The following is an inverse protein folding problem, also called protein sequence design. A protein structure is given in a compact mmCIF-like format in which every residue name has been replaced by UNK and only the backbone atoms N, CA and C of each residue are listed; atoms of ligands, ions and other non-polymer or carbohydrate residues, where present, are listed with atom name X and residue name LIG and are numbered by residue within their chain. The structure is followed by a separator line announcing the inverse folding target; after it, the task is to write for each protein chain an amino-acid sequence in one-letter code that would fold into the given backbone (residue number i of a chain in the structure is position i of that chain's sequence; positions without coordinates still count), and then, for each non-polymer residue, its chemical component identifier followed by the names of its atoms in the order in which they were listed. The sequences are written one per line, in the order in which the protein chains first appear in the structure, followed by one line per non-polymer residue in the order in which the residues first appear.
data_IF_234165553771
#
_entry.id   IF_234165553771
#
_cell.length_a   1.000
_cell.length_b   1.000
_cell.length_c   1.000
_cell.angle_alpha   90.00
_cell.angle_beta   90.00
_cell.angle_gamma   90.00
#
_symmetry.space_group_name_H-M   'P 1'
#
loop_
_entity.id
_entity.type
_entity.pdbx_description
1 polymer ?
#
# COMPACT_ATOMS: atom_id res chain seq x y z
N UNK A 1 48.81 9.89 -69.25
CA UNK A 1 47.78 8.79 -68.77
C UNK A 1 47.98 9.23 -67.35
N UNK A 2 46.75 9.93 -66.89
CA UNK A 2 46.84 10.26 -65.44
C UNK A 2 46.60 8.90 -63.91
N UNK A 3 47.96 8.52 -63.33
CA UNK A 3 47.42 8.18 -62.05
C UNK A 3 46.97 8.65 -61.19
N UNK A 4 46.05 9.02 -61.15
CA UNK A 4 45.44 10.12 -59.67
C UNK A 4 44.41 9.06 -58.54
N UNK A 5 45.00 8.88 -57.42
CA UNK A 5 44.44 8.90 -56.25
C UNK A 5 44.20 7.55 -55.83
N UNK A 6 45.32 6.53 -54.84
CA UNK A 6 44.65 5.92 -53.96
C UNK A 6 44.61 6.25 -52.65
N UNK A 7 44.94 8.03 -52.59
CA UNK A 7 44.82 8.87 -50.54
C UNK A 7 43.34 8.89 -50.71
N UNK A 8 42.11 8.99 -51.66
CA UNK A 8 40.65 9.25 -51.05
C UNK A 8 40.18 7.87 -50.42
N UNK A 9 40.27 6.62 -51.00
CA UNK A 9 39.76 5.23 -51.10
C UNK A 9 40.56 4.81 -49.35
N UNK A 10 41.65 5.19 -49.36
CA UNK A 10 42.27 5.36 -47.50
C UNK A 10 41.19 5.57 -47.01
N UNK A 11 41.28 7.11 -47.23
CA UNK A 11 40.70 7.85 -46.39
C UNK A 11 39.14 7.64 -46.14
N UNK A 12 38.53 7.14 -47.23
CA UNK A 12 37.35 6.81 -46.92
C UNK A 12 37.15 5.33 -45.67
N UNK A 13 37.80 4.44 -45.96
CA UNK A 13 37.81 3.01 -45.37
C UNK A 13 38.30 3.51 -43.38
N UNK A 14 39.38 4.24 -43.50
CA UNK A 14 39.53 4.88 -42.26
C UNK A 14 38.46 5.72 -41.30
N UNK A 15 37.63 6.38 -42.07
CA UNK A 15 36.48 7.42 -42.10
C UNK A 15 35.14 6.52 -41.29
N UNK A 16 34.71 5.04 -42.15
CA UNK A 16 34.15 4.07 -42.03
C UNK A 16 34.42 3.37 -40.64
N UNK A 17 35.75 2.49 -40.39
CA UNK A 17 36.00 2.15 -39.65
C UNK A 17 36.05 2.45 -38.00
N UNK A 18 36.39 3.94 -38.31
CA UNK A 18 36.16 4.99 -37.11
C UNK A 18 34.43 4.85 -36.40
N UNK A 19 33.68 4.82 -37.58
CA UNK A 19 32.38 4.63 -37.20
C UNK A 19 31.39 3.76 -36.88
N UNK A 20 32.51 2.08 -37.08
CA UNK A 20 31.81 0.92 -36.25
C UNK A 20 32.09 0.71 -34.44
N UNK A 21 32.19 1.97 -34.25
CA UNK A 21 32.95 1.56 -32.67
C UNK A 21 31.45 1.49 -31.60
N UNK A 22 31.26 0.06 -31.69
CA UNK A 22 30.00 -0.45 -30.89
C UNK A 22 29.73 0.38 -29.53
N UNK A 23 28.88 1.67 -29.86
CA UNK A 23 28.54 1.93 -28.34
C UNK A 23 28.01 0.89 -27.16
N UNK A 24 29.15 0.67 -26.47
CA UNK A 24 28.81 -0.09 -25.41
C UNK A 24 27.78 0.36 -24.31
N UNK A 25 26.47 -0.51 -24.72
CA UNK A 25 25.27 0.02 -24.02
C UNK A 25 25.80 -0.68 -22.66
N UNK A 26 26.50 -0.06 -21.98
CA UNK A 26 26.81 -0.88 -20.28
C UNK A 26 25.26 -0.97 -19.98
N UNK A 27 24.88 -2.63 -19.48
CA UNK A 27 23.76 -3.26 -19.29
C UNK A 27 24.06 -2.44 -17.40
N UNK A 28 23.39 -1.68 -16.90
CA UNK A 28 23.25 -1.43 -15.71
C UNK A 28 22.86 -2.60 -14.95
N UNK A 29 23.58 -2.99 -14.06
CA UNK A 29 23.19 -4.37 -13.23
C UNK A 29 22.21 -4.03 -12.07
N UNK A 30 21.08 -3.89 -12.55
CA UNK A 30 20.12 -4.00 -11.44
C UNK A 30 20.45 -4.20 -10.27
N UNK A 31 20.38 -3.08 -9.40
CA UNK A 31 20.60 -3.19 -7.99
C UNK A 31 19.16 -3.82 -6.81
N UNK A 32 19.43 -4.97 -6.42
CA UNK A 32 18.42 -5.78 -5.44
C UNK A 32 17.54 -4.85 -4.64
N UNK A 33 16.44 -4.59 -4.46
CA UNK A 33 16.12 -3.80 -3.42
C UNK A 33 15.36 -4.55 -2.37
N UNK A 34 14.91 -6.13 -2.82
CA UNK A 34 13.90 -6.66 -2.43
C UNK A 34 12.67 -7.48 -2.99
N UNK A 35 12.16 -8.38 -1.88
CA UNK A 35 10.95 -8.91 -2.87
C UNK A 35 9.42 -8.53 -2.18
N UNK A 36 8.48 -9.03 -3.15
CA UNK A 36 7.25 -9.19 -2.90
C UNK A 36 6.79 -9.93 -2.02
N UNK A 37 6.46 -9.83 -1.12
CA UNK A 37 5.99 -10.96 -0.39
C UNK A 37 4.55 -11.32 -0.13
N UNK A 38 3.75 -10.63 -0.69
CA UNK A 38 2.49 -10.75 -0.87
C UNK A 38 1.42 -9.59 -1.48
N UNK A 39 0.26 -10.13 -1.97
CA UNK A 39 -0.17 -9.17 -3.24
C UNK A 39 -1.58 -9.59 -2.85
N UNK A 40 -2.42 -8.32 -3.10
CA UNK A 40 -3.74 -8.48 -2.88
C UNK A 40 -4.36 -7.76 -4.53
N UNK A 41 -4.07 -8.38 -6.11
CA UNK A 41 -4.44 -8.08 -6.95
C UNK A 41 -5.53 -7.04 -7.21
N UNK A 42 -5.01 -5.70 -8.05
CA UNK A 42 -4.57 -6.21 -8.99
C UNK A 42 -3.01 -5.04 -8.85
N UNK A 43 -1.94 -5.57 -8.74
CA UNK A 43 -0.74 -4.91 -8.13
C UNK A 43 0.40 -4.96 -9.55
N UNK A 44 0.90 -3.94 -10.29
CA UNK A 44 1.88 -4.11 -11.46
C UNK A 44 3.10 -3.67 -10.64
N UNK A 45 4.16 -4.04 -11.00
CA UNK A 45 5.66 -3.50 -11.24
C UNK A 45 5.79 -3.15 -12.36
N UNK A 46 6.52 -1.69 -12.36
CA UNK A 46 7.14 -1.39 -13.84
C UNK A 46 8.52 -0.97 -13.93
N UNK A 47 9.52 -1.56 -14.77
CA UNK A 47 10.70 -1.57 -14.48
C UNK A 47 11.31 -0.92 -15.74
N UNK A 48 11.40 0.35 -15.95
CA UNK A 48 12.08 1.13 -17.16
C UNK A 48 10.83 1.30 -17.99
N UNK A 49 10.49 0.26 -19.19
CA UNK A 49 9.28 0.83 -20.08
C UNK A 49 8.87 -0.65 -20.15
N UNK A 50 8.73 -1.63 -19.02
CA UNK A 50 8.20 -2.59 -19.09
C UNK A 50 7.26 -2.93 -17.71
N UNK A 51 6.18 -3.44 -17.96
CA UNK A 51 5.29 -3.29 -16.75
C UNK A 51 4.97 -4.83 -16.83
N UNK A 52 4.71 -5.40 -15.48
CA UNK A 52 4.28 -6.89 -15.19
C UNK A 52 3.57 -7.12 -13.96
N UNK A 53 2.88 -8.04 -14.16
CA UNK A 53 1.58 -8.26 -12.94
C UNK A 53 2.69 -8.13 -12.06
N UNK A 54 2.98 -8.00 -10.36
CA UNK A 54 3.16 -8.34 -9.73
C UNK A 54 2.81 -9.82 -8.66
N UNK A 55 3.68 -10.59 -8.49
CA UNK A 55 3.54 -11.82 -8.01
C UNK A 55 4.31 -12.12 -6.58
N UNK A 56 4.26 -12.95 -5.31
CA UNK A 56 4.91 -13.37 -4.64
C UNK A 56 5.79 -13.89 -5.06
N UNK A 57 6.65 -13.46 -4.14
CA UNK A 57 8.30 -14.13 -4.32
C UNK A 57 8.92 -12.85 -5.28
N UNK A 58 8.38 -12.46 -6.30
CA UNK A 58 9.21 -11.73 -7.35
C UNK A 58 10.30 -10.67 -6.67
N UNK A 59 11.13 -10.51 -7.31
CA UNK A 59 12.06 -10.04 -6.84
C UNK A 59 11.95 -8.00 -7.47
N UNK A 60 11.86 -6.69 -6.61
CA UNK A 60 12.13 -5.47 -6.90
C UNK A 60 13.22 -4.88 -6.87
N UNK A 61 13.75 -4.13 -7.17
CA UNK A 61 15.32 -3.58 -7.91
C UNK A 61 15.01 -1.72 -7.60
N UNK A 62 16.13 -1.50 -7.47
CA UNK A 62 16.35 0.06 -7.35
C UNK A 62 15.37 1.10 -8.64
N UNK A 63 15.08 1.75 -9.00
CA UNK A 63 14.05 2.14 -9.69
C UNK A 63 12.70 1.42 -10.19
N UNK A 64 12.46 0.44 -9.58
CA UNK A 64 11.06 -0.08 -9.91
C UNK A 64 9.56 0.60 -9.38
N UNK A 65 9.04 0.85 -9.65
CA UNK A 65 7.51 1.07 -9.53
C UNK A 65 6.46 0.37 -9.28
N UNK A 66 5.83 -0.07 -7.37
CA UNK A 66 5.14 -0.49 -7.22
C UNK A 66 3.71 0.00 -7.60
N UNK A 67 2.80 -0.47 -8.42
CA UNK A 67 1.33 0.34 -8.56
C UNK A 67 0.41 -0.41 -8.28
N UNK A 68 -0.42 -0.30 -7.66
CA UNK A 68 -1.69 -0.80 -6.88
C UNK A 68 -3.02 -0.31 -7.53
N UNK A 69 -3.63 -0.64 -7.98
CA UNK A 69 -5.18 -0.48 -8.63
C UNK A 69 -5.94 -0.55 -7.42
N UNK A 70 -7.27 -0.25 -7.75
CA UNK A 70 -8.40 0.00 -6.72
C UNK A 70 -8.75 -1.94 -5.72
N UNK A 71 -8.74 -1.49 -4.13
CA UNK A 71 -8.74 -2.43 -3.36
C UNK A 71 -7.43 -3.04 -3.56
N UNK A 72 -5.93 -2.35 -4.35
CA UNK A 72 -5.04 -3.90 -4.56
C UNK A 72 -4.14 -3.15 -3.45
N UNK A 73 -3.33 -4.68 -2.95
CA UNK A 73 -2.31 -3.80 -1.72
C UNK A 73 -1.14 -4.94 -1.95
N UNK A 74 0.29 -4.49 -1.81
CA UNK A 74 1.47 -5.29 -1.96
C UNK A 74 2.13 -4.81 -0.45
N UNK A 75 2.59 -6.16 -0.87
CA UNK A 75 3.59 -6.06 1.08
C UNK A 75 5.58 -6.56 0.71
N UNK A 76 6.11 -5.56 0.28
CA UNK A 76 7.29 -5.99 0.05
C UNK A 76 8.36 -6.10 1.30
N UNK A 77 9.30 -7.17 1.28
CA UNK A 77 10.30 -6.91 2.14
C UNK A 77 11.76 -6.42 1.19
N UNK A 78 12.78 -5.79 2.08
CA UNK A 78 13.57 -5.15 1.66
C UNK A 78 14.68 -5.84 2.02
N UNK A 79 15.65 -5.57 1.41
CA UNK A 79 16.68 -6.89 1.68
C UNK A 79 17.76 -6.30 2.80
N UNK A 80 17.28 -5.33 3.47
CA UNK A 80 17.65 -4.86 4.94
C UNK A 80 16.73 -5.31 6.07
N UNK A 81 15.72 -5.79 5.76
CA UNK A 81 14.84 -6.48 6.67
C UNK A 81 13.69 -5.34 7.13
N UNK A 82 13.84 -4.26 6.12
CA UNK A 82 12.04 -3.55 6.09
C UNK A 82 11.40 -3.85 5.84
N UNK A 83 9.81 -3.58 5.83
CA UNK A 83 9.02 -3.97 5.22
C UNK A 83 8.19 -2.84 4.72
N UNK A 84 7.58 -2.34 3.51
CA UNK A 84 7.07 -1.88 3.12
C UNK A 84 5.47 -2.72 2.58
N UNK A 85 4.11 -1.66 3.16
CA UNK A 85 2.93 -2.07 2.63
C UNK A 85 2.20 -0.80 1.93
N UNK A 86 2.38 -1.10 0.62
CA UNK A 86 1.28 -0.57 -0.27
C UNK A 86 0.24 -0.72 0.20
N UNK A 87 -0.70 0.37 0.19
CA UNK A 87 -2.13 0.37 -0.21
C UNK A 87 -2.53 0.38 -1.02
N UNK A 88 -4.07 0.62 -1.26
CA UNK A 88 -4.64 0.84 -2.63
C UNK A 88 -4.49 2.00 -3.36
N UNK A 89 -5.11 2.06 -4.66
CA UNK A 89 -5.08 3.29 -5.45
C UNK A 89 -3.32 4.17 -5.61
N UNK A 90 -2.01 3.19 -5.34
CA UNK A 90 -0.95 3.74 -4.71
C UNK A 90 0.50 3.73 -5.88
N UNK A 91 1.03 4.61 -6.13
CA UNK A 91 2.29 4.43 -6.84
C UNK A 91 3.53 5.25 -6.24
N UNK A 92 4.53 3.88 -5.69
CA UNK A 92 5.43 3.41 -5.01
C UNK A 92 6.64 3.46 -5.73
N UNK A 93 7.84 4.38 -5.99
CA UNK A 93 9.09 3.84 -6.72
C UNK A 93 9.99 3.86 -5.64
N UNK A 94 10.86 2.54 -5.85
CA UNK A 94 11.76 2.33 -5.00
C UNK A 94 13.07 3.01 -5.41
N UNK A 95 13.15 4.34 -4.78
CA UNK A 95 14.38 5.06 -5.49
C UNK A 95 15.53 4.80 -5.56
N UNK A 96 15.72 4.39 -4.20
CA UNK A 96 17.48 3.38 -3.59
C UNK A 96 16.88 3.02 -2.63
N UNK A 97 17.70 1.72 -2.21
CA UNK A 97 17.81 0.82 -1.45
C UNK A 97 19.34 0.05 -1.10
N UNK A 98 20.09 0.95 -0.71
CA UNK A 98 21.50 0.09 -0.07
C UNK A 98 21.73 0.24 1.57
N UNK A 99 21.98 -1.24 1.45
CA UNK A 99 21.99 -1.74 2.60
C UNK A 99 23.46 -1.49 3.33
N UNK A 100 24.20 -1.31 2.42
CA UNK A 100 25.63 -0.93 2.65
C UNK A 100 25.36 0.20 3.59
N UNK A 101 24.95 1.95 3.08
CA UNK A 101 24.67 2.70 3.63
C UNK A 101 23.84 2.85 4.62
N UNK A 102 22.99 1.92 4.75
CA UNK A 102 21.46 1.68 5.57
C UNK A 102 20.61 3.23 4.62
N UNK A 103 20.79 3.13 3.35
CA UNK A 103 20.09 3.97 3.05
C UNK A 103 18.95 3.72 2.00
N UNK A 104 17.94 4.55 2.23
CA UNK A 104 16.77 3.92 1.37
C UNK A 104 15.75 5.36 1.39
N UNK A 105 15.43 5.36 -0.15
CA UNK A 105 14.71 6.56 -0.47
C UNK A 105 13.83 6.17 -1.36
N UNK A 106 12.64 6.17 -1.00
CA UNK A 106 11.26 5.85 -1.63
C UNK A 106 10.53 7.49 -2.25
N UNK A 107 9.98 7.39 -3.14
CA UNK A 107 9.27 8.27 -3.71
C UNK A 107 7.48 7.92 -3.79
N UNK A 108 6.89 8.41 -3.04
CA UNK A 108 5.34 8.44 -3.07
C UNK A 108 4.68 9.12 -4.32
N UNK A 109 4.26 8.46 -5.34
CA UNK A 109 3.90 10.06 -5.95
C UNK A 109 2.30 10.43 -6.02
N UNK A 110 1.44 9.38 -5.40
CA UNK A 110 0.36 9.45 -5.04
C UNK A 110 -0.21 7.91 -4.09
N UNK A 111 -0.98 8.36 -3.15
CA UNK A 111 -1.75 6.70 -2.45
C UNK A 111 -1.50 6.92 -1.11
N UNK A 112 -0.61 5.81 -0.58
CA UNK A 112 -0.40 5.52 0.99
C UNK A 112 0.26 4.28 1.53
N UNK A 113 1.41 4.20 1.48
CA UNK A 113 2.18 3.23 1.86
C UNK A 113 2.32 3.19 3.64
N UNK A 114 2.76 2.15 4.30
CA UNK A 114 3.13 2.36 6.11
C UNK A 114 4.54 1.45 5.77
N UNK A 115 5.28 2.17 6.04
CA UNK A 115 7.06 1.79 6.29
C UNK A 115 7.37 1.14 7.60
N UNK A 116 7.97 0.02 8.00
CA UNK A 116 8.71 -0.42 9.23
C UNK A 116 10.28 -0.23 8.69
N UNK A 117 10.68 0.42 9.34
CA UNK A 117 12.48 0.66 8.91
C UNK A 117 12.99 -0.25 10.06
N UNK A 118 13.96 -1.06 9.87
CA UNK A 118 14.76 -1.71 10.80
C UNK A 118 15.35 -0.62 11.39
N UNK A 119 16.30 -0.53 12.63
CA UNK A 119 17.26 0.40 13.25
C UNK A 119 18.12 0.68 12.60
N UNK A 120 18.23 1.85 12.38
CA UNK A 120 19.32 2.43 11.67
C UNK A 120 20.74 2.98 12.46
N UNK A 121 21.68 2.42 12.44
CA UNK A 121 23.13 2.28 13.34
C UNK A 121 24.26 3.11 12.60
N UNK A 122 24.00 3.14 11.10
CA UNK A 122 25.43 4.41 10.56
C UNK A 122 24.98 5.58 10.67
N UNK A 123 25.92 6.45 10.52
CA UNK A 123 26.07 8.38 10.85
C UNK A 123 25.35 8.60 9.87
N UNK A 124 25.54 8.38 8.32
CA UNK A 124 24.68 8.83 7.16
C UNK A 124 23.50 8.21 6.91
N UNK A 125 23.10 6.82 7.70
CA UNK A 125 21.63 6.10 7.36
C UNK A 125 20.70 7.16 7.28
N UNK A 126 19.51 6.97 6.30
CA UNK A 126 18.34 7.71 6.16
C UNK A 126 16.97 5.82 5.85
N UNK A 127 15.95 6.40 6.71
CA UNK A 127 15.08 5.83 5.60
C UNK A 127 14.07 7.14 5.37
N UNK A 128 13.40 7.21 3.99
CA UNK A 128 12.87 8.42 3.64
C UNK A 128 11.44 8.35 2.76
N UNK A 129 10.56 8.66 3.03
CA UNK A 129 9.55 9.00 1.90
C UNK A 129 9.53 9.85 1.01
N UNK A 130 9.39 10.07 -0.29
CA UNK A 130 8.98 11.92 -0.59
C UNK A 130 7.86 11.76 -1.41
N UNK A 131 7.40 12.59 -1.08
CA UNK A 131 6.33 13.33 -1.79
C UNK A 131 6.28 14.25 -2.52
N UNK A 132 5.42 14.93 -3.56
CA UNK A 132 5.85 15.95 -4.49
C UNK A 132 5.65 17.08 -3.15
N UNK A 133 5.55 17.49 -2.67
CA UNK A 133 4.93 18.34 -1.20
C UNK A 133 6.26 18.09 0.04
N UNK A 134 6.41 17.32 0.24
CA UNK A 134 7.25 16.95 1.40
C UNK A 134 7.99 15.53 1.68
N UNK A 135 8.97 15.63 2.55
CA UNK A 135 9.56 14.46 3.03
C UNK A 135 9.38 13.98 4.34
N UNK A 136 9.37 12.51 4.59
CA UNK A 136 8.97 11.57 6.06
C UNK A 136 10.08 10.72 6.05
N UNK A 137 10.62 11.31 7.17
CA UNK A 137 11.95 10.30 7.35
C UNK A 137 11.95 9.88 9.39
N UNK A 138 12.54 8.55 9.02
CA UNK A 138 12.46 7.83 9.82
C UNK A 138 13.81 7.14 10.57
N UNK A 139 14.16 6.77 11.95
CA UNK A 139 15.36 6.32 12.42
C UNK A 139 15.10 5.06 13.07
N UNK A 140 14.43 4.02 12.42
CA UNK A 140 14.34 2.54 12.82
C UNK A 140 12.70 2.15 13.78
N UNK A 141 12.06 2.90 12.86
CA UNK A 141 10.30 2.99 13.40
C UNK A 141 9.34 2.88 12.09
N UNK A 142 8.26 2.97 12.60
CA UNK A 142 6.93 2.58 11.79
C UNK A 142 6.44 3.62 11.51
N UNK A 143 6.15 4.11 10.09
CA UNK A 143 5.19 5.19 10.06
C UNK A 143 4.00 4.83 8.64
N UNK A 144 2.91 5.97 8.70
CA UNK A 144 2.32 5.54 7.30
C UNK A 144 2.56 7.00 7.02
N UNK A 145 2.48 6.59 5.25
CA UNK A 145 1.98 8.01 5.02
C UNK A 145 1.14 8.37 3.64
N UNK A 146 0.47 8.94 3.66
CA UNK A 146 -0.69 9.18 2.90
C UNK A 146 -0.47 10.54 2.03
N UNK A 147 -0.59 10.53 0.55
CA UNK A 147 -0.49 11.69 -0.45
C UNK A 147 -1.56 11.63 -1.69
N UNK A 148 -2.13 12.42 -0.81
CA UNK A 148 -3.67 12.57 -1.40
C UNK A 148 -4.01 13.20 -3.20
N UNK A 149 -5.02 13.06 -3.85
CA UNK A 149 -4.92 13.77 -5.01
C UNK A 149 -4.84 15.40 -5.35
N UNK A 150 -5.51 15.86 -3.80
CA UNK A 150 -5.75 17.29 -3.42
C UNK A 150 -4.49 18.09 -3.45
N UNK A 151 -3.23 17.07 -3.39
CA UNK A 151 -2.02 17.49 -2.82
C UNK A 151 -1.53 17.53 -1.53
N UNK A 152 -2.47 16.93 -0.60
CA UNK A 152 -2.16 17.04 0.84
C UNK A 152 -1.03 15.71 1.01
N UNK A 153 -0.47 16.16 1.78
CA UNK A 153 0.20 14.41 2.71
C UNK A 153 0.09 14.80 4.16
N UNK A 154 0.08 13.25 4.54
CA UNK A 154 -0.05 13.53 6.16
C UNK A 154 0.42 12.20 6.39
N UNK A 155 0.86 12.09 7.19
CA UNK A 155 2.41 11.19 8.43
C UNK A 155 1.69 10.60 9.61
N UNK A 156 1.62 9.36 9.87
CA UNK A 156 1.15 9.23 11.33
C UNK A 156 2.68 8.25 11.71
N UNK A 157 3.26 8.75 12.69
CA UNK A 157 4.54 8.64 13.48
C UNK A 157 3.66 7.30 14.43
N UNK A 158 3.82 5.92 13.75
CA UNK A 158 3.64 4.38 15.14
C UNK A 158 4.17 3.86 15.98
N UNK A 159 5.37 4.55 15.50
CA UNK A 159 6.45 4.23 16.63
C UNK A 159 7.89 4.65 16.14
N UNK A 160 8.52 4.99 17.53
CA UNK A 160 9.60 5.69 17.57
C UNK A 160 9.73 7.35 17.34
N UNK A 161 10.25 7.50 16.94
CA UNK A 161 10.22 9.29 16.47
C UNK A 161 10.33 9.48 14.84
N UNK A 162 9.47 10.04 13.77
CA UNK A 162 9.36 10.52 12.36
C UNK A 162 9.58 11.98 12.31
N UNK A 163 10.44 12.15 11.06
CA UNK A 163 10.70 13.73 10.96
C UNK A 163 10.08 13.84 9.63
N UNK A 164 8.75 14.69 9.72
CA UNK A 164 8.31 15.47 8.10
C UNK A 164 8.76 17.01 8.31
N UNK A 165 9.33 17.00 6.63
CA UNK A 165 9.71 18.68 6.55
C UNK A 165 9.01 18.87 5.09
N UNK A 166 8.72 19.74 4.79
CA UNK A 166 8.54 20.43 3.61
C UNK A 166 9.51 20.79 2.89
N UNK A 167 9.23 21.01 1.46
CA UNK A 167 10.35 21.39 0.62
C UNK A 167 11.54 22.88 0.41
N UNK A 168 10.44 23.61 1.45
CA UNK A 168 11.46 24.62 2.02
C UNK A 168 12.49 24.48 3.01
N UNK A 169 12.23 23.20 3.75
CA UNK A 169 12.98 22.69 4.44
C UNK A 169 12.98 22.89 6.06
N UNK A 170 11.43 23.58 6.16
CA UNK A 170 10.77 23.26 8.03
C UNK A 170 10.58 21.74 8.00
N UNK A 171 10.93 21.63 9.13
CA UNK A 171 10.88 20.17 10.00
C UNK A 171 9.90 20.37 11.25
N UNK A 172 9.12 19.09 11.36
CA UNK A 172 8.59 18.80 12.63
C UNK A 172 9.03 17.56 13.32
N UNK A 173 9.70 17.04 14.26
CA UNK A 173 9.66 16.05 14.97
C UNK A 173 8.51 15.65 15.66
N UNK A 174 7.89 14.32 15.14
CA UNK A 174 6.66 13.34 15.96
C UNK A 174 7.46 12.20 17.02
N UNK A 175 6.73 11.57 17.72
CA UNK A 175 6.64 10.45 18.74
C UNK A 175 5.60 9.54 18.19
N UNK A 176 6.14 8.25 18.40
CA UNK A 176 5.25 7.20 17.91
C UNK A 176 3.47 7.68 18.70
N UNK A 177 2.77 7.52 18.29
CA UNK A 177 1.05 7.92 18.50
C UNK A 177 1.16 9.23 17.70
N UNK A 178 1.92 10.17 16.94
CA UNK A 178 1.24 11.54 16.11
C UNK A 178 1.02 11.69 15.55
N UNK A 179 0.51 12.29 14.67
CA UNK A 179 0.18 12.79 13.64
C UNK A 179 0.57 14.24 12.82
N UNK A 180 0.82 14.02 11.49
CA UNK A 180 1.24 16.15 11.12
C UNK A 180 0.32 15.73 9.58
N UNK A 181 0.57 16.56 9.07
CA UNK A 181 -0.01 17.36 7.75
C UNK A 181 0.49 18.05 6.77
N UNK A 182 1.00 18.44 5.49
CA UNK A 182 1.07 19.26 4.72
C UNK A 182 0.34 19.44 3.51
N UNK A 183 -0.50 20.62 3.48
CA UNK A 183 -1.65 20.87 2.79
C UNK A 183 -0.91 21.94 1.65
N UNK A 184 -1.19 21.20 0.50
CA UNK A 184 -0.58 22.14 -0.74
C UNK A 184 1.14 22.31 -0.26
N UNK A 185 1.61 23.81 -0.73
CA UNK A 185 2.83 24.18 -0.29
C UNK A 185 2.79 24.85 1.26
N UNK A 186 2.36 24.64 1.75
CA UNK A 186 2.23 25.14 3.59
C UNK A 186 3.25 24.17 4.28
N UNK A 187 3.51 24.76 5.09
CA UNK A 187 4.63 24.02 6.37
C UNK A 187 4.05 22.93 6.97
N UNK A 188 5.06 21.75 7.64
CA UNK A 188 3.94 20.84 8.26
C UNK A 188 3.25 21.31 9.48
N UNK A 189 2.17 21.30 9.64
CA UNK A 189 1.17 21.44 11.01
C UNK A 189 1.72 20.68 11.98
N UNK A 190 1.87 21.34 13.59
CA UNK A 190 2.08 21.20 14.74
C UNK A 190 1.86 19.27 15.06
N UNK A 191 2.64 18.71 15.13
CA UNK A 191 1.98 17.37 15.85
C UNK A 191 0.87 17.39 16.90
N UNK A 192 0.13 16.19 16.35
CA UNK A 192 -0.77 16.10 17.43
C UNK A 192 -1.36 14.96 17.35
N UNK A 193 -2.03 14.12 18.65
CA UNK A 193 -1.71 12.30 19.12
C UNK A 193 -3.26 12.65 17.70
N UNK A 194 -2.82 10.71 17.15
CA UNK A 194 -3.35 10.19 16.26
C UNK A 194 -4.76 9.75 17.10
N UNK A 195 -5.97 10.17 16.38
CA UNK A 195 -7.12 9.07 16.91
C UNK A 195 -7.48 7.36 16.35
N UNK A 196 -7.46 7.12 17.44
CA UNK A 196 -7.75 5.43 16.95
C UNK A 196 -8.41 5.02 15.74
N UNK A 197 -9.85 5.95 15.74
CA UNK A 197 -10.09 5.61 14.28
C UNK A 197 -9.61 5.92 13.34
N UNK A 198 -8.47 7.01 13.12
CA UNK A 198 -7.23 7.11 11.98
C UNK A 198 -6.83 6.24 11.80
N UNK A 199 -5.98 5.81 12.98
CA UNK A 199 -5.02 4.64 13.15
C UNK A 199 -5.87 3.54 12.54
N UNK A 200 -6.46 2.78 13.30
CA UNK A 200 -7.37 2.16 12.20
C UNK A 200 -7.70 1.45 11.06
N UNK A 201 -7.94 2.69 10.98
CA UNK A 201 -8.15 2.73 8.84
C UNK A 201 -7.07 3.42 8.11
N UNK A 202 -5.63 3.29 9.06
CA UNK A 202 -4.65 3.43 8.24
C UNK A 202 -3.68 2.45 7.93
N UNK A 203 -3.79 1.62 9.40
CA UNK A 203 -3.23 0.11 9.57
C UNK A 203 -4.41 -1.36 8.24
N UNK A 204 -5.49 -0.88 8.21
CA UNK A 204 -6.30 -1.54 7.24
C UNK A 204 -6.24 -1.48 6.04
N UNK A 205 -5.72 0.09 5.70
CA UNK A 205 -5.79 0.16 4.30
C UNK A 205 -4.52 -0.79 3.65
N UNK A 206 -3.67 -0.55 4.59
CA UNK A 206 -2.22 -1.17 4.27
C UNK A 206 -2.35 -2.97 4.51
N UNK A 207 -3.05 -3.13 4.90
CA UNK A 207 -2.90 -4.32 5.27
C UNK A 207 -2.98 -5.38 4.11
N UNK A 208 -2.31 -6.71 4.08
CA UNK A 208 -2.31 -7.62 3.14
C UNK A 208 -2.73 -8.89 3.43
N UNK A 209 -3.15 -9.15 4.71
CA UNK A 209 -3.50 -10.51 5.79
C UNK A 209 -5.10 -10.11 6.04
N UNK A 210 -5.78 -10.77 5.17
CA UNK A 210 -6.74 -11.21 5.21
C UNK A 210 -7.50 -11.06 4.07
N UNK A 211 -7.34 -10.55 3.28
CA UNK A 211 -7.60 -10.41 1.27
C UNK A 211 -7.89 -11.70 0.91
N UNK A 212 -6.88 -12.40 1.06
CA UNK A 212 -6.96 -13.74 0.30
C UNK A 212 -8.06 -14.65 1.32
N UNK A 213 -8.73 -14.66 2.00
CA UNK A 213 -9.90 -15.47 2.57
C UNK A 213 -11.30 -15.19 2.06
N UNK A 214 -11.28 -14.03 1.61
CA UNK A 214 -13.25 -13.97 1.26
C UNK A 214 -13.34 -13.83 0.33
N UNK A 215 -12.47 -14.26 -0.94
CA UNK A 215 -13.08 -15.06 -2.70
C UNK A 215 -13.19 -16.12 -2.74
N UNK A 216 -13.27 -16.98 -1.93
CA UNK A 216 -13.98 -18.52 -2.75
C UNK A 216 -14.88 -19.13 -1.74
N UNK A 217 -16.00 -18.71 -1.30
CA UNK A 217 -17.14 -19.73 -1.24
C UNK A 217 -18.15 -18.67 -1.31
N UNK A 218 -18.59 -18.10 -2.40
CA UNK A 218 -20.28 -18.13 -2.85
C UNK A 218 -20.65 -19.06 -4.37
N UNK A 219 -20.74 -20.65 -4.10
CA UNK A 219 -20.70 -20.57 -5.60
C UNK A 219 -21.79 -21.76 -5.00
N UNK A 220 -22.94 -21.63 -5.40
CA UNK A 220 -23.93 -22.57 -6.10
C UNK A 220 -24.26 -23.85 -5.06
N UNK A 221 -24.85 -24.03 -4.27
CA UNK A 221 -25.83 -25.22 -3.57
C UNK A 221 -27.69 -25.17 -4.01
N UNK A 222 -27.65 -25.30 -4.93
CA UNK A 222 -29.34 -25.72 -5.53
C UNK A 222 -29.79 -27.05 -5.65
N UNK A 223 -30.55 -27.75 -5.30
CA UNK A 223 -31.27 -28.71 -5.41
C UNK A 223 -30.35 -29.84 -5.84
N UNK A 224 -31.36 -30.98 -4.83
CA UNK A 224 -31.40 -31.99 -5.86
C UNK A 224 -31.42 -33.50 -4.16
N UNK A 225 -32.98 -33.80 -4.03
CA UNK A 225 -33.22 -34.68 -2.85
C UNK A 225 -32.74 -36.29 -3.79
N UNK A 226 -32.23 -37.24 -2.53
CA UNK A 226 -32.25 -38.63 -3.11
C UNK A 226 -31.87 -39.34 -1.65
N UNK A 227 -32.92 -39.76 -1.19
CA UNK A 227 -33.11 -41.21 -0.23
C UNK A 227 -31.76 -42.60 -0.97
N UNK A 228 -31.31 -42.31 0.20
CA UNK A 228 -30.33 -43.50 0.52
C UNK A 228 -29.88 -44.27 1.32
N UNK A 229 -30.28 -44.99 2.20
CA UNK A 229 -29.81 -45.98 3.62
C UNK A 229 -28.25 -46.92 2.86
N UNK A 230 -27.37 -46.46 4.04
CA UNK A 230 -26.20 -47.77 3.89
C UNK A 230 -25.23 -47.19 4.94
N UNK A 231 -25.54 -47.87 5.91
CA UNK A 231 -24.42 -48.54 6.92
C UNK A 231 -23.02 -48.68 7.03
N UNK A 232 -22.28 -47.93 7.09
CA UNK A 232 -21.12 -48.40 7.48
C UNK A 232 -20.40 -47.72 8.95
N UNK A 233 -19.91 -49.03 9.94
CA UNK A 233 -19.14 -48.54 11.09
C UNK A 233 -18.11 -48.68 10.90
N UNK A 234 -17.30 -47.42 11.31
CA UNK A 234 -15.49 -47.49 11.69
C UNK A 234 -15.35 -46.64 13.27
N UNK A 235 -14.69 -47.65 13.84
CA UNK A 235 -14.39 -47.30 14.99
C UNK A 235 -12.97 -46.67 15.14
N UNK A 236 -12.64 -45.24 15.73
CA UNK A 236 -11.98 -44.58 16.35
C UNK A 236 -12.20 -43.66 17.54
N UNK A 237 -11.74 -44.71 18.45
CA UNK A 237 -10.61 -43.44 19.79
C UNK A 237 -10.11 -42.33 20.24
N UNK A 238 -10.76 -41.12 20.11
CA UNK A 238 -9.82 -40.26 20.66
C UNK A 238 -10.52 -39.13 21.29
N UNK A 239 -9.66 -39.13 22.55
CA UNK A 239 -10.11 -38.30 24.18
C UNK A 239 -10.57 -36.82 23.71
N UNK A 240 -11.65 -36.61 24.23
CA UNK A 240 -12.23 -35.29 24.69
C UNK A 240 -11.87 -34.43 25.66
N UNK A 241 -11.48 -33.23 25.43
CA UNK A 241 -10.82 -32.06 26.60
C UNK A 241 -12.18 -30.88 26.30
N UNK A 242 -13.15 -30.90 27.41
CA UNK A 242 -14.11 -29.95 26.89
C UNK A 242 -13.44 -28.48 27.94
N UNK A 243 -13.38 -27.57 26.92
CA UNK A 243 -13.39 -26.07 27.72
C UNK A 243 -14.08 -25.43 26.86
N UNK A 244 -15.54 -24.75 27.50
CA UNK A 244 -16.53 -24.07 26.69
C UNK A 244 -15.98 -22.76 26.43
N UNK A 245 -16.54 -22.14 25.96
CA UNK A 245 -16.71 -21.09 25.15
C UNK A 245 -18.48 -20.15 25.16
N UNK A 246 -18.88 -19.59 26.01
CA UNK A 246 -20.24 -19.54 25.27
C UNK A 246 -19.70 -18.21 24.01
N UNK A 247 -20.55 -18.57 23.17
CA UNK A 247 -20.61 -17.60 21.88
C UNK A 247 -21.91 -17.18 22.31
N UNK A 248 -21.73 -15.65 22.34
CA UNK A 248 -22.97 -15.09 22.15
C UNK A 248 -22.97 -14.52 21.10
N UNK A 249 -24.29 -14.60 20.30
CA UNK A 249 -24.72 -15.19 18.93
C UNK A 249 -25.38 -13.76 19.22
N UNK A 250 -24.86 -12.73 18.50
CA UNK A 250 -25.65 -11.40 18.19
C UNK A 250 -26.26 -11.64 17.12
N UNK A 251 -27.44 -11.73 16.74
CA UNK A 251 -28.45 -11.37 15.93
C UNK A 251 -28.77 -9.98 15.55
N UNK A 252 -27.79 -9.30 14.09
CA UNK A 252 -28.29 -8.22 13.61
C UNK A 252 -29.27 -8.30 12.96
N UNK A 253 -30.77 -7.76 13.34
CA UNK A 253 -31.76 -7.09 12.82
C UNK A 253 -31.68 -6.35 11.95
N UNK A 254 -31.62 -6.64 10.04
CA UNK A 254 -31.80 -5.37 9.47
C UNK A 254 -33.00 -5.29 9.11
N UNK A 255 -33.55 -3.64 9.70
CA UNK A 255 -34.80 -3.22 9.33
C UNK A 255 -34.67 -2.57 8.37
N UNK A 256 -35.32 -3.21 7.00
CA UNK A 256 -35.30 -2.22 5.61
C UNK A 256 -36.63 -1.26 5.89
N UNK A 257 -36.25 -0.16 5.56
CA UNK A 257 -37.08 1.31 5.58
C UNK A 257 -37.85 1.44 4.19
N UNK A 258 -38.69 1.24 4.39
CA UNK A 258 -39.90 1.19 2.74
C UNK A 258 -40.30 3.17 3.09
N UNK A 259 -39.96 3.48 1.97
CA UNK A 259 -40.11 5.24 2.17
C UNK A 259 -41.51 4.92 1.54
N UNK A 260 -42.70 5.09 2.31
CA UNK A 260 -43.75 5.04 1.40
C UNK A 260 -43.95 6.74 0.65
N UNK A 261 -44.37 7.28 -0.49
CA UNK A 261 -44.76 8.04 -1.20
C UNK A 261 -46.44 8.41 -1.11
N UNK A 262 -46.29 9.55 -0.75
CA UNK A 262 -48.08 9.62 -0.43
C UNK A 262 -48.45 10.39 -2.04
N UNK A 263 -49.84 9.95 -2.83
CA UNK A 263 -50.74 10.38 -3.79
C UNK A 263 -50.49 12.28 -3.94
N UNK A 264 -50.19 12.28 -5.30
CA UNK A 264 -49.72 13.33 -5.66
C UNK A 264 -51.24 14.20 -5.62
N UNK A 265 -51.62 15.41 -4.73
CA UNK A 265 -51.67 16.91 -5.20
C UNK A 265 -50.60 18.05 -5.58
N UNK A 266 -50.07 18.68 -6.37
CA UNK A 266 -49.50 19.75 -6.57
C UNK A 266 -48.78 20.97 -5.74
N UNK A 267 -47.62 20.65 -4.60
CA UNK A 267 -46.58 21.12 -4.15
C UNK A 267 -45.65 20.30 -4.17
N UNK A 268 -44.24 20.89 -4.28
CA UNK A 268 -42.94 19.91 -4.56
C UNK A 268 -42.79 19.75 -2.99
N UNK A 269 -42.34 18.06 -2.65
CA UNK A 269 -42.04 17.70 -1.78
C UNK A 269 -40.77 17.90 -1.31
N UNK A 270 -40.63 18.48 0.27
CA UNK A 270 -39.44 18.57 0.49
C UNK A 270 -39.66 16.87 1.47
N UNK A 271 -38.61 16.01 0.90
CA UNK A 271 -38.54 14.78 1.75
C UNK A 271 -38.10 14.71 2.99
N UNK A 272 -39.21 14.28 4.23
CA UNK A 272 -38.75 14.48 5.66
C UNK A 272 -38.14 12.98 5.83
N UNK A 273 -37.11 13.10 5.87
CA UNK A 273 -36.79 11.86 6.89
C UNK A 273 -36.78 11.98 8.05
N UNK A 274 -37.09 11.84 9.36
CA UNK A 274 -37.03 11.57 10.58
C UNK A 274 -35.53 11.13 11.17
N UNK A 275 -34.60 11.84 11.75
CA UNK A 275 -33.49 11.46 12.03
C UNK A 275 -33.91 10.69 13.87
N UNK A 276 -34.12 9.01 13.48
CA UNK A 276 -33.68 8.27 14.96
C UNK A 276 -32.58 8.58 15.59
N UNK A 277 -32.18 9.51 16.59
CA UNK A 277 -31.02 9.51 17.53
C UNK A 277 -31.69 8.34 18.52
N UNK A 278 -30.71 7.30 18.75
CA UNK A 278 -30.80 6.57 19.81
C UNK A 278 -30.76 7.26 21.28
N UNK A 279 -31.82 7.11 22.09
CA UNK A 279 -31.48 7.33 23.43
C UNK A 279 -31.97 6.23 24.35
N UNK A 280 -30.56 5.96 25.18
CA UNK A 280 -30.83 4.77 25.92
C UNK A 280 -31.74 5.58 27.26
N UNK A 281 -32.67 5.03 27.20
CA UNK A 281 -34.14 5.35 28.75
C UNK A 281 -33.69 4.34 29.76
N UNK A 282 -32.92 4.81 30.64
CA UNK A 282 -32.93 4.29 31.72
C UNK A 282 -34.33 4.34 32.37
N UNK A 283 -35.17 3.00 32.65
CA UNK A 283 -36.11 3.11 33.74
C UNK A 283 -36.43 2.98 35.33
N UNK A 284 -35.86 3.78 35.53
CA UNK A 284 -35.99 3.54 37.24
C UNK A 284 -37.20 3.54 37.82
N UNK A 285 -37.60 2.63 38.77
CA UNK A 285 -38.79 2.23 38.85
C UNK A 285 -38.20 2.38 40.67
N UNK A 286 -39.51 2.39 41.17
CA UNK A 286 -39.37 2.90 42.60
C UNK A 286 -40.03 1.65 42.84
#
# INVERSE_FOLDING_TARGET
MNARRPATAVIAILICLLLAVPVGVSAQVAQSAGKITAVVPIVNVVRGAQQVSASTSQQVFWGDVINTGHLARARVALDDGSVLSVGSDSNLTIAKHDTGEQQTDLDLAYGQVRARAVKLVKPNARFQIRTPVGVAGVVGTEMVVLFDAAGNMNVICMEGVCKVCDLAGVCVLMKGGEETGIHGNSSPSAPAPVSPATLTSAVSATNTTGAGAGAGAAGAGAAGGGVGAGTATAVGVGAAVAAGVATAVVRSVSKTQTCSTPPTTGVRPQANCNHITNGTQVNGQR
#
